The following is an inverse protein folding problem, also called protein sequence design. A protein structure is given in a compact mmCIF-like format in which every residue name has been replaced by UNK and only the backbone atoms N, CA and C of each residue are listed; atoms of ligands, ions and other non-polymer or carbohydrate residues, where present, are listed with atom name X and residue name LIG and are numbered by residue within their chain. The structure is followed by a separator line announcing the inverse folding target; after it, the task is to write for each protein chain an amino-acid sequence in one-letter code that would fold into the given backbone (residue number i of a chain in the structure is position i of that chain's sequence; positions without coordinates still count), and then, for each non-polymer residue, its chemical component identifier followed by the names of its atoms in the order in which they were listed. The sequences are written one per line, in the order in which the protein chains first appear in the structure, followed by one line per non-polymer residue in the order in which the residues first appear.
data_IF_258388439303
#
_entry.id   IF_258388439303
#
_cell.length_a   1.000
_cell.length_b   1.000
_cell.length_c   1.000
_cell.angle_alpha   90.00
_cell.angle_beta   90.00
_cell.angle_gamma   90.00
#
_symmetry.space_group_name_H-M   'P 1'
#
loop_
_entity.id
_entity.type
_entity.pdbx_description
1 polymer ?
#
# COMPACT_ATOMS: atom_id res chain seq x y z
N UNK A 1 16.36 -11.83 -7.60
CA UNK A 1 15.21 -10.77 -7.90
C UNK A 1 14.79 -9.90 -6.26
N UNK A 2 14.19 -8.53 -6.48
CA UNK A 2 13.87 -7.90 -5.20
C UNK A 2 12.82 -8.45 -5.00
N UNK A 3 12.25 -8.34 -3.56
CA UNK A 3 11.50 -8.59 -2.69
C UNK A 3 9.91 -7.66 -3.52
N UNK A 4 8.97 -8.08 -3.88
CA UNK A 4 7.80 -7.17 -3.79
C UNK A 4 7.69 -6.32 -2.23
N UNK A 5 6.58 -5.56 -2.79
CA UNK A 5 6.16 -4.88 -1.41
C UNK A 5 5.44 -5.54 -0.51
N UNK A 6 4.47 -6.38 -1.37
CA UNK A 6 3.65 -6.98 -0.63
C UNK A 6 4.60 -8.15 -0.23
N UNK A 7 5.45 -9.21 -0.15
CA UNK A 7 6.14 -9.99 0.53
C UNK A 7 6.71 -8.93 1.78
N UNK A 8 7.36 -7.69 1.57
CA UNK A 8 7.97 -7.07 2.60
C UNK A 8 6.58 -6.56 3.47
N UNK A 9 5.53 -6.39 2.99
CA UNK A 9 4.79 -5.57 3.82
C UNK A 9 4.17 -7.14 4.93
N UNK A 10 3.95 -8.46 4.39
CA UNK A 10 4.17 -9.33 4.91
C UNK A 10 4.73 -9.69 6.00
N UNK A 11 5.82 -9.53 5.71
CA UNK A 11 7.41 -9.72 7.10
C UNK A 11 7.33 -8.88 7.66
N UNK A 12 7.18 -7.83 7.58
CA UNK A 12 6.93 -6.72 8.86
C UNK A 12 5.52 -6.44 9.42
N UNK A 13 4.46 -6.97 8.96
CA UNK A 13 3.35 -6.47 9.42
C UNK A 13 3.46 -6.45 10.87
N UNK A 14 4.02 -7.34 11.78
CA UNK A 14 3.97 -7.66 13.46
C UNK A 14 5.16 -5.85 13.87
N UNK A 15 6.21 -5.84 13.14
CA UNK A 15 6.98 -4.79 13.60
C UNK A 15 6.27 -3.24 13.39
N UNK A 16 5.57 -3.67 12.49
CA UNK A 16 4.14 -1.91 12.12
C UNK A 16 3.27 -2.28 12.91
N UNK A 17 3.09 -3.35 13.64
CA UNK A 17 1.79 -3.09 14.47
C UNK A 17 0.72 -3.31 13.63
N UNK A 18 1.04 -4.55 12.78
CA UNK A 18 -0.44 -4.44 11.93
C UNK A 18 -0.40 -5.96 12.50
N UNK A 19 -2.02 -6.53 12.64
CA UNK A 19 -2.34 -7.59 12.84
C UNK A 19 -3.63 -8.43 12.29
N UNK A 20 -4.06 -9.49 12.27
CA UNK A 20 -5.31 -9.62 11.64
C UNK A 20 -6.02 -9.11 10.41
N UNK A 21 -7.50 -9.21 10.60
CA UNK A 21 -8.26 -8.10 9.65
C UNK A 21 -7.87 -6.91 8.84
N UNK A 22 -6.61 -6.14 9.93
CA UNK A 22 -6.17 -4.88 9.47
C UNK A 22 -5.13 -4.76 8.65
N UNK A 23 -4.48 -6.28 8.28
CA UNK A 23 -3.83 -6.33 6.95
C UNK A 23 -3.90 -6.65 6.02
N UNK A 24 -5.25 -7.71 6.11
CA UNK A 24 -5.39 -7.46 4.71
C UNK A 24 -6.46 -6.29 4.16
N UNK A 25 -7.09 -5.81 4.68
CA UNK A 25 -7.41 -4.19 4.47
C UNK A 25 -6.19 -3.47 3.83
N UNK A 26 -5.16 -3.07 4.64
CA UNK A 26 -4.01 -2.31 4.52
C UNK A 26 -3.32 -2.78 3.53
N UNK A 27 -2.96 -3.76 2.47
CA UNK A 27 -2.87 -4.44 1.47
C UNK A 27 -3.54 -4.30 0.71
N UNK A 28 -5.01 -4.26 0.53
CA UNK A 28 -5.54 -4.24 -0.54
C UNK A 28 -5.60 -2.72 -0.33
N UNK A 29 -5.81 -1.72 0.29
CA UNK A 29 -6.15 -0.26 -0.06
C UNK A 29 -4.12 0.36 -0.36
N UNK A 30 -3.47 -0.62 -0.22
CA UNK A 30 -2.11 0.44 -1.19
C UNK A 30 -2.10 -0.17 -2.67
N UNK A 31 -2.53 -2.12 -2.84
CA UNK A 31 -2.88 -1.92 -3.48
C UNK A 31 -3.73 -1.43 -4.80
N UNK A 32 -5.33 -0.93 -4.20
CA UNK A 32 -5.92 0.04 -5.11
C UNK A 32 -4.94 1.32 -5.43
N UNK A 33 -4.69 1.80 -4.67
CA UNK A 33 -3.93 3.30 -4.69
C UNK A 33 -2.56 3.00 -5.91
N UNK A 34 -2.08 1.85 -5.92
CA UNK A 34 -1.15 1.29 -6.85
C UNK A 34 -1.47 1.61 -7.98
N UNK A 35 -3.29 0.39 -8.00
CA UNK A 35 -3.10 0.56 -9.22
C UNK A 35 -3.96 1.42 -10.08
N UNK A 36 -4.62 2.79 -8.92
CA UNK A 36 -4.98 3.96 -9.23
C UNK A 36 -3.79 5.05 -10.43
N UNK A 37 -2.60 4.83 -9.43
CA UNK A 37 -1.34 5.50 -9.62
C UNK A 37 -1.01 4.91 -10.88
N UNK A 38 -0.55 3.25 -11.09
CA UNK A 38 0.01 2.94 -12.81
C UNK A 38 -0.79 3.57 -13.14
N UNK A 39 -2.35 3.26 -13.60
CA UNK A 39 -3.12 3.42 -14.64
C UNK A 39 -2.46 4.99 -14.99
N UNK A 40 -2.81 6.08 -14.11
CA UNK A 40 -2.67 7.75 -14.45
C UNK A 40 -1.41 7.85 -15.09
N UNK A 41 -0.18 6.75 -14.33
CA UNK A 41 1.37 7.18 -14.78
C UNK A 41 1.58 6.45 -16.41
N UNK A 42 0.91 5.02 -16.63
CA UNK A 42 0.80 4.73 -17.87
C UNK A 42 -0.16 5.95 -18.78
N UNK A 43 -1.20 7.11 -18.39
CA UNK A 43 -1.89 7.82 -19.11
C UNK A 43 -0.89 8.67 -19.62
N UNK A 44 0.70 8.63 -18.78
CA UNK A 44 1.68 9.51 -19.18
C UNK A 44 3.20 9.12 -19.76
N UNK A 45 3.56 7.73 -19.62
CA UNK A 45 4.54 7.02 -19.54
C UNK A 45 3.67 5.59 -19.43
N UNK A 46 3.75 4.93 -20.68
CA UNK A 46 3.52 3.87 -20.42
C UNK A 46 5.03 2.72 -19.68
N UNK A 47 5.63 2.78 -19.74
CA UNK A 47 6.96 2.28 -19.37
C UNK A 47 7.19 2.07 -17.82
N UNK A 48 6.50 2.90 -16.72
CA UNK A 48 6.48 3.15 -15.43
C UNK A 48 5.40 3.04 -14.12
N UNK A 49 6.16 1.78 -13.94
CA UNK A 49 5.17 1.37 -12.89
C UNK A 49 5.46 1.59 -11.45
N UNK A 50 4.30 2.65 -10.80
CA UNK A 50 4.22 2.93 -9.36
C UNK A 50 4.82 1.60 -8.10
N UNK A 51 4.17 0.22 -8.74
CA UNK A 51 5.00 -0.79 -7.94
C UNK A 51 6.39 -0.93 -8.36
N UNK A 52 6.95 -0.63 -9.22
CA UNK A 52 8.62 -0.49 -9.44
C UNK A 52 8.80 0.49 -8.46
N UNK A 53 8.28 2.29 -8.19
CA UNK A 53 8.71 2.90 -7.34
C UNK A 53 8.58 2.85 -5.91
N UNK A 54 7.83 2.25 -5.42
CA UNK A 54 7.55 1.65 -4.31
C UNK A 54 8.62 0.23 -3.89
N UNK A 55 8.74 -0.52 -4.78
CA UNK A 55 9.64 -1.68 -5.05
C UNK A 55 11.06 -1.23 -4.67
N UNK A 56 11.61 0.06 -5.05
CA UNK A 56 13.06 0.63 -5.11
C UNK A 56 13.21 1.44 -3.68
N UNK A 57 12.05 2.00 -2.96
CA UNK A 57 12.05 2.35 -1.63
C UNK A 57 13.24 1.52 -0.73
N UNK A 58 13.51 2.89 0.10
CA UNK A 58 14.98 2.11 1.38
C UNK A 58 13.58 1.84 2.62
N UNK A 59 14.28 0.47 3.48
CA UNK A 59 13.33 0.38 4.66
C UNK A 59 12.98 2.14 5.12
N UNK A 60 13.27 2.97 5.44
CA UNK A 60 12.95 4.16 5.94
C UNK A 60 11.90 4.95 5.39
N UNK A 61 12.00 5.11 4.14
CA UNK A 61 11.03 5.50 3.18
C UNK A 61 9.74 5.34 3.00
N UNK A 62 9.82 3.86 2.95
CA UNK A 62 8.67 2.00 2.77
C UNK A 62 8.12 2.31 4.21
N UNK A 63 8.51 2.79 5.35
CA UNK A 63 8.17 2.74 6.29
C UNK A 63 7.14 3.58 6.64
N UNK A 64 7.97 5.43 6.80
CA UNK A 64 7.26 6.33 6.41
C UNK A 64 6.07 6.66 6.08
N UNK A 65 6.61 6.22 3.86
CA UNK A 65 4.71 6.06 3.69
C UNK A 65 3.79 5.38 4.24
N UNK A 66 3.93 3.82 4.67
CA UNK A 66 3.25 2.98 5.39
C UNK A 66 2.19 3.42 6.30
N UNK A 67 3.16 4.10 7.27
CA UNK A 67 2.75 4.56 8.65
C UNK A 67 1.61 6.00 7.99
N UNK A 68 1.85 6.87 7.16
CA UNK A 68 1.52 7.74 6.57
C UNK A 68 0.17 7.59 6.05
N UNK A 69 0.01 6.39 5.60
CA UNK A 69 -1.06 5.53 4.73
C UNK A 69 -1.89 5.53 5.95
N UNK A 70 -1.66 4.73 6.62
CA UNK A 70 -2.66 3.87 8.00
C UNK A 70 -2.90 5.41 8.94
N UNK A 71 -2.43 6.20 9.11
CA UNK A 71 -2.47 7.41 9.41
C UNK A 71 -3.58 8.15 8.75
N UNK A 72 -3.76 8.30 7.83
CA UNK A 72 -4.56 8.60 6.71
C UNK A 72 -5.54 8.13 6.30
N UNK A 73 -5.79 6.71 6.38
CA UNK A 73 -7.20 6.13 7.02
C UNK A 73 -7.57 6.22 8.12
N UNK A 74 -7.19 5.95 9.33
CA UNK A 74 -7.69 6.25 10.92
C UNK A 74 -8.10 7.58 10.96
N UNK A 75 -7.41 8.43 9.87
CA UNK A 75 -7.61 10.24 10.42
C UNK A 75 -9.33 10.02 9.63
N UNK A 76 -9.10 9.47 8.35
CA UNK A 76 -10.18 10.19 6.90
C UNK A 76 -11.79 8.94 7.51
N UNK A 77 -11.67 7.59 8.34
CA UNK A 77 -12.69 7.08 8.29
C UNK A 77 -12.46 6.39 10.13
N UNK A 78 -13.56 6.70 10.81
CA UNK A 78 -13.89 5.51 12.04
C UNK A 78 -13.67 4.92 11.79
N UNK A 79 -12.54 3.49 12.08
CA UNK A 79 -12.07 2.78 11.12
C UNK A 79 -13.33 1.61 11.60
N UNK A 80 -14.09 0.98 11.34
CA UNK A 80 -15.38 0.26 11.37
C UNK A 80 -15.07 -1.37 10.68
N UNK A 81 -14.16 -1.91 9.90
CA UNK A 81 -13.10 -2.74 9.60
C UNK A 81 -13.69 -3.44 8.69
N UNK A 82 -14.34 -2.63 7.46
CA UNK A 82 -14.94 -3.20 6.05
C UNK A 82 -13.66 -2.76 4.78
N UNK A 83 -13.32 -3.23 4.21
CA UNK A 83 -12.60 -3.24 2.61
C UNK A 83 -13.46 -2.16 2.03
N UNK A 84 -12.33 -1.35 1.65
CA UNK A 84 -12.99 -0.26 0.16
C UNK A 84 -13.71 -0.95 -0.18
N UNK A 85 -15.48 -0.29 -1.51
CA UNK A 85 -15.74 -1.90 -1.99
C UNK A 85 -14.96 -1.04 -3.61
N UNK A 86 -14.07 -2.30 -4.05
CA UNK A 86 -13.54 -2.21 -5.40
C UNK A 86 -14.91 -2.20 -6.35
N UNK A 87 -15.29 -0.87 -6.78
CA UNK A 87 -16.64 -0.92 -7.84
C UNK A 87 -15.84 -1.41 -8.86
N UNK A 88 -16.00 -2.44 -9.69
CA UNK A 88 -16.03 -2.66 -11.02
C UNK A 88 -16.48 -2.16 -11.96
#
# INVERSE_FOLDING_TARGET
MSETWRERLSRRRLEIGIDGPEYDYIQSYIGYYCSEADRKCQEIDMKKTVDEVINSMKNEDFDRFTRAVIDSVHKKQGYDGQAPSQTA
#
